data_IF_033086181362
#
_entry.id   IF_033086181362
#
_cell.length_a   1.000
_cell.length_b   1.000
_cell.length_c   1.000
_cell.angle_alpha   90.00
_cell.angle_beta   90.00
_cell.angle_gamma   90.00
#
_symmetry.space_group_name_H-M   'P 1'
#
loop_
_entity.id
_entity.type
_entity.pdbx_description
1 polymer ?
#
# COMPACT_ATOMS: atom_id res chain seq x y z
N UNK A 1 13.71 -32.76 -7.61
CA UNK A 1 12.54 -33.94 -7.62
C UNK A 1 11.86 -33.04 -7.99
N UNK A 2 10.46 -34.11 -8.69
CA UNK A 2 9.16 -33.60 -9.57
C UNK A 2 8.23 -33.17 -8.43
N UNK A 3 8.16 -33.47 -7.14
CA UNK A 3 7.42 -32.93 -6.05
C UNK A 3 8.13 -32.39 -4.63
N UNK A 4 7.94 -31.13 -4.78
CA UNK A 4 8.87 -30.15 -3.75
C UNK A 4 8.37 -31.13 -2.46
N UNK A 5 9.56 -30.75 -1.33
CA UNK A 5 9.20 -31.63 -0.09
C UNK A 5 8.44 -33.29 -0.09
N UNK A 6 8.38 -33.64 -1.24
CA UNK A 6 8.08 -34.95 -0.91
C UNK A 6 8.16 -35.82 0.41
N UNK A 7 7.23 -36.40 1.58
CA UNK A 7 6.38 -37.05 2.18
C UNK A 7 7.20 -35.79 3.49
N UNK A 8 6.40 -34.81 3.31
CA UNK A 8 7.65 -33.38 3.93
C UNK A 8 8.82 -33.48 4.81
N UNK A 9 9.74 -34.39 3.78
CA UNK A 9 11.12 -33.91 3.78
C UNK A 9 11.20 -32.57 3.37
N UNK A 10 12.12 -31.63 4.54
CA UNK A 10 12.30 -30.48 4.22
C UNK A 10 13.83 -30.15 3.85
N UNK A 11 14.53 -29.25 3.49
CA UNK A 11 15.73 -29.16 3.10
C UNK A 11 16.28 -28.55 4.02
N UNK A 12 16.41 -29.37 5.46
CA UNK A 12 17.02 -29.00 7.05
C UNK A 12 17.85 -30.23 6.78
N UNK A 13 18.73 -30.04 8.03
CA UNK A 13 19.37 -31.12 8.32
C UNK A 13 18.64 -32.25 8.80
N UNK A 14 17.70 -32.17 9.74
CA UNK A 14 16.63 -33.23 10.26
C UNK A 14 15.54 -33.45 9.37
N UNK A 15 15.30 -32.94 7.62
CA UNK A 15 14.32 -33.03 7.16
C UNK A 15 13.17 -32.57 7.75
N UNK A 16 12.65 -31.84 8.90
CA UNK A 16 12.00 -30.84 9.31
C UNK A 16 11.52 -29.84 9.31
N UNK A 17 9.77 -29.23 9.48
CA UNK A 17 9.88 -27.99 9.31
C UNK A 17 10.13 -27.03 10.42
N UNK A 18 10.80 -25.69 10.05
CA UNK A 18 10.80 -25.20 11.21
C UNK A 18 9.87 -23.94 11.24
N UNK A 19 9.63 -24.12 12.64
CA UNK A 19 8.47 -23.29 12.91
C UNK A 19 9.19 -21.26 13.15
N UNK A 20 8.39 -20.53 13.06
CA UNK A 20 8.62 -19.46 13.04
C UNK A 20 8.90 -19.55 15.03
N UNK A 21 9.94 -18.85 15.55
CA UNK A 21 10.12 -19.02 16.85
C UNK A 21 9.44 -18.05 17.70
N UNK A 22 9.24 -16.87 16.57
CA UNK A 22 8.56 -15.13 17.14
C UNK A 22 7.57 -15.02 16.20
N UNK A 23 6.48 -14.10 16.50
CA UNK A 23 5.73 -13.65 15.18
C UNK A 23 5.48 -11.98 16.04
N UNK A 24 6.03 -11.02 15.48
CA UNK A 24 6.48 -9.84 15.91
C UNK A 24 4.89 -9.55 15.45
N UNK A 25 4.40 -8.18 16.38
CA UNK A 25 3.70 -6.95 16.13
C UNK A 25 3.83 -6.37 15.15
N UNK A 26 3.13 -5.91 14.10
CA UNK A 26 3.80 -4.32 13.59
C UNK A 26 3.02 -3.22 14.26
N UNK A 27 3.26 -1.94 13.88
CA UNK A 27 3.11 -0.55 14.87
C UNK A 27 1.84 -0.38 13.67
N UNK A 28 0.74 0.26 14.23
CA UNK A 28 -0.12 0.53 13.59
C UNK A 28 -0.21 2.01 13.09
N UNK A 29 -1.56 2.32 12.75
CA UNK A 29 -1.37 3.60 12.21
C UNK A 29 -1.25 4.73 13.00
N UNK A 30 -0.64 5.77 13.59
CA UNK A 30 -0.57 6.89 14.25
C UNK A 30 -2.18 7.70 14.22
N UNK A 31 -2.26 8.60 14.94
CA UNK A 31 -3.52 9.70 14.56
C UNK A 31 -2.75 11.01 13.37
N UNK A 32 -1.40 11.34 13.24
CA UNK A 32 -1.36 12.16 12.05
C UNK A 32 -1.29 11.56 10.80
N UNK A 33 -1.10 10.15 11.15
CA UNK A 33 -1.43 9.06 9.80
C UNK A 33 -2.09 7.44 9.63
N UNK A 34 -3.10 8.30 9.74
CA UNK A 34 -4.65 6.98 10.33
C UNK A 34 -4.75 6.04 9.55
N UNK A 35 -4.03 5.68 8.55
CA UNK A 35 -4.73 4.94 7.28
C UNK A 35 -3.08 3.94 7.08
N UNK A 36 -3.15 3.01 6.85
CA UNK A 36 -2.31 1.93 6.36
C UNK A 36 -1.99 1.73 4.44
N UNK A 37 -1.55 1.75 3.81
CA UNK A 37 -1.07 2.15 2.94
C UNK A 37 -0.84 0.90 2.26
N UNK A 38 -2.09 0.41 1.61
CA UNK A 38 -1.44 -1.38 0.82
C UNK A 38 -1.53 -0.98 -0.65
N UNK A 39 -0.60 -0.65 -1.45
CA UNK A 39 -0.21 -0.69 -2.87
C UNK A 39 0.11 -2.03 -3.76
N UNK A 40 -1.31 -2.43 -3.42
CA UNK A 40 -1.50 -3.64 -4.36
C UNK A 40 -1.53 -3.53 -6.05
N UNK A 41 -1.07 -4.79 -6.65
CA UNK A 41 -0.97 -5.00 -8.09
C UNK A 41 -2.58 -4.84 -8.25
N UNK A 42 -2.78 -4.35 -10.01
CA UNK A 42 -4.02 -4.04 -10.34
C UNK A 42 -4.35 -5.63 -11.60
N UNK A 43 -5.28 -5.87 -12.02
CA UNK A 43 -5.86 -7.01 -12.38
C UNK A 43 -5.40 -6.53 -13.85
N UNK A 44 -5.05 -5.25 -14.51
CA UNK A 44 -5.23 -5.73 -16.14
C UNK A 44 -3.79 -5.19 -16.66
N UNK A 45 -2.63 -4.77 -15.72
CA UNK A 45 -1.61 -4.97 -16.00
C UNK A 45 -0.39 -5.24 -14.91
N UNK A 46 0.53 -5.53 -15.93
CA UNK A 46 1.68 -5.99 -14.65
C UNK A 46 2.78 -5.06 -14.75
N UNK A 47 2.64 -4.38 -13.34
CA UNK A 47 3.75 -3.32 -12.82
C UNK A 47 2.76 -2.07 -14.14
N UNK A 48 4.14 -1.29 -14.16
CA UNK A 48 4.41 -0.53 -15.11
C UNK A 48 4.11 -0.58 -16.34
N UNK A 49 3.67 -1.76 -16.82
CA UNK A 49 3.28 -2.00 -18.22
C UNK A 49 2.01 -1.69 -18.38
N UNK A 50 1.39 -0.21 -18.53
CA UNK A 50 0.22 0.15 -18.78
C UNK A 50 0.42 1.38 -20.01
N UNK A 51 -0.19 1.12 -20.86
CA UNK A 51 -0.40 2.62 -22.26
C UNK A 51 -0.81 3.95 -21.55
N UNK A 52 0.41 4.53 -21.77
CA UNK A 52 -0.17 6.22 -21.55
C UNK A 52 -1.37 6.39 -21.37
N UNK A 53 -1.90 5.88 -22.80
CA UNK A 53 -3.56 6.76 -22.20
C UNK A 53 -4.31 6.26 -21.44
N UNK A 54 -4.54 4.49 -20.46
CA UNK A 54 -4.77 4.48 -19.66
C UNK A 54 -3.99 5.34 -18.05
N UNK A 55 -3.05 6.07 -18.25
CA UNK A 55 -2.53 6.95 -17.05
C UNK A 55 -3.00 8.51 -16.87
N UNK A 56 -3.37 8.87 -18.21
CA UNK A 56 -3.95 10.42 -18.29
C UNK A 56 -4.86 11.16 -16.88
N UNK A 57 -4.72 9.76 -16.20
CA UNK A 57 -5.91 10.19 -15.52
C UNK A 57 -5.28 10.57 -13.72
N UNK A 58 -5.62 10.79 -12.44
CA UNK A 58 -5.68 10.82 -11.18
C UNK A 58 -5.57 9.67 -11.28
N UNK A 59 -4.35 9.27 -9.76
CA UNK A 59 -4.07 8.00 -9.41
C UNK A 59 -5.51 7.40 -8.50
N UNK A 60 -5.97 6.60 -8.39
CA UNK A 60 -7.33 6.31 -7.68
C UNK A 60 -6.92 5.90 -6.21
N UNK A 61 -7.31 6.04 -5.40
CA UNK A 61 -7.18 5.18 -4.29
C UNK A 61 -8.85 5.09 -3.60
N UNK A 62 -9.07 3.69 -2.33
CA UNK A 62 -10.09 3.15 -2.25
C UNK A 62 -9.74 3.44 -0.23
N UNK A 63 -10.80 3.98 -0.16
CA UNK A 63 -11.22 4.02 1.28
C UNK A 63 -12.28 3.68 1.24
N UNK A 64 -12.66 3.13 2.71
CA UNK A 64 -13.89 2.37 3.50
C UNK A 64 -14.67 3.78 3.80
N UNK A 65 -15.76 3.89 3.42
CA UNK A 65 -17.20 4.66 3.10
C UNK A 65 -17.00 5.26 4.36
N UNK A 66 -16.70 4.17 6.06
CA UNK A 66 -17.19 4.80 6.73
C UNK A 66 -15.80 5.18 7.71
N UNK A 67 -14.26 5.25 7.23
CA UNK A 67 -13.23 5.68 7.86
C UNK A 67 -13.47 6.74 8.34
N UNK A 68 -12.72 6.73 9.54
CA UNK A 68 -12.73 8.51 10.03
C UNK A 68 -12.06 9.46 9.48
N UNK A 69 -10.88 8.97 8.77
CA UNK A 69 -9.93 9.55 8.01
C UNK A 69 -10.68 10.25 6.79
N UNK A 70 -11.75 10.21 6.11
CA UNK A 70 -12.43 10.87 5.59
C UNK A 70 -13.41 12.02 6.12
N UNK A 71 -13.43 12.12 7.46
CA UNK A 71 -14.55 13.18 8.32
C UNK A 71 -13.96 14.85 7.76
N UNK A 72 -12.71 15.00 7.71
CA UNK A 72 -12.26 16.22 7.54
C UNK A 72 -12.28 16.53 6.01
N UNK A 73 -12.46 15.32 5.45
CA UNK A 73 -11.71 15.68 3.68
C UNK A 73 -13.31 15.97 3.08
N UNK A 74 -13.19 17.08 2.17
CA UNK A 74 -14.08 17.70 1.02
C UNK A 74 -13.67 17.07 -0.34
N UNK A 75 -14.67 15.80 -0.83
CA UNK A 75 -14.86 15.06 -1.94
C UNK A 75 -14.93 15.66 -3.20
N UNK A 76 -15.42 17.06 -2.94
CA UNK A 76 -15.64 18.25 -3.90
C UNK A 76 -14.09 18.67 -4.18
N UNK A 77 -13.24 18.76 -3.80
CA UNK A 77 -12.13 19.56 -3.71
C UNK A 77 -11.00 18.52 -4.18
N UNK A 78 -9.40 19.58 -4.41
CA UNK A 78 -8.60 18.80 -4.70
C UNK A 78 -8.06 17.99 -3.34
N UNK A 79 -8.17 16.04 -3.55
CA UNK A 79 -7.42 15.62 -2.45
C UNK A 79 -6.55 15.07 -2.55
N UNK A 80 -5.60 15.01 -1.69
CA UNK A 80 -4.11 14.35 -1.51
C UNK A 80 -3.73 13.08 -0.77
N UNK A 81 -3.23 12.22 -0.84
CA UNK A 81 -2.62 11.34 -0.31
C UNK A 81 -1.08 11.31 0.39
N UNK A 82 -0.96 11.23 1.63
CA UNK A 82 0.27 12.18 1.99
C UNK A 82 0.97 11.16 2.84
N UNK A 83 2.18 11.20 3.20
CA UNK A 83 3.06 10.82 3.96
C UNK A 83 4.23 11.75 4.10
N UNK A 84 4.88 11.53 5.63
CA UNK A 84 6.06 11.97 5.92
C UNK A 84 7.19 12.47 4.39
N UNK A 85 6.83 11.76 3.48
CA UNK A 85 7.95 12.24 2.67
C UNK A 85 7.27 12.37 1.69
N UNK A 86 6.19 12.36 0.88
CA UNK A 86 6.08 13.19 0.22
C UNK A 86 3.99 13.30 -0.04
N UNK A 87 3.59 13.82 -1.23
CA UNK A 87 2.22 14.04 -1.14
C UNK A 87 1.71 13.24 -2.49
N UNK A 88 0.65 13.00 -3.09
CA UNK A 88 0.29 12.67 -4.35
C UNK A 88 -0.89 12.91 -4.57
N UNK A 89 -1.40 13.78 -5.51
CA UNK A 89 -3.30 14.34 -6.01
C UNK A 89 -3.79 12.80 -6.11
N UNK A 90 -5.00 12.68 -5.60
CA UNK A 90 -6.02 11.43 -5.89
C UNK A 90 -7.13 11.57 -6.22
N UNK A 91 -7.72 10.56 -6.84
CA UNK A 91 -9.27 10.39 -6.72
C UNK A 91 -9.71 9.42 -5.95
N UNK A 92 -10.58 9.99 -4.84
CA UNK A 92 -10.50 8.81 -3.80
C UNK A 92 -12.23 8.13 -4.26
N UNK A 93 -12.42 6.78 -3.81
CA UNK A 93 -12.77 6.03 -4.19
C UNK A 93 -13.87 5.22 -2.79
N UNK A 94 -14.90 5.21 -2.98
CA UNK A 94 -15.31 4.45 -1.14
C UNK A 94 -15.63 3.07 -2.00
N UNK A 95 -14.80 1.97 -0.85
CA UNK A 95 -15.04 0.44 -1.30
C UNK A 95 -15.32 -0.43 0.07
N UNK A 96 -17.29 -0.49 -0.19
CA UNK A 96 -17.29 -1.31 0.92
C UNK A 96 -16.52 -2.19 1.72
N UNK A 97 -16.66 -3.00 2.78
CA UNK A 97 -16.17 -3.51 3.53
C UNK A 97 -14.84 -3.65 3.47
N UNK A 98 -13.90 -2.45 3.29
CA UNK A 98 -12.52 -2.13 3.54
C UNK A 98 -12.54 -1.88 4.84
N UNK A 99 -11.78 -2.25 5.68
CA UNK A 99 -11.08 -1.81 6.65
C UNK A 99 -11.42 -0.03 6.81
N UNK A 100 -11.54 0.34 7.70
CA UNK A 100 -11.68 1.77 8.51
C UNK A 100 -10.68 2.35 8.22
N UNK A 101 -9.14 1.60 8.92
CA UNK A 101 -7.98 2.00 9.24
C UNK A 101 -6.77 1.87 7.79
N UNK A 102 -7.60 1.46 6.38
CA UNK A 102 -6.29 0.50 5.21
C UNK A 102 -7.35 1.89 3.97
N UNK A 103 -5.72 2.05 3.29
CA UNK A 103 -5.82 2.58 1.96
C UNK A 103 -5.53 1.66 1.05
N UNK A 104 -5.97 1.63 0.02
CA UNK A 104 -5.41 0.71 -1.42
C UNK A 104 -5.04 1.62 -2.50
N UNK A 105 -3.57 1.72 -2.78
CA UNK A 105 -3.81 2.53 -4.27
C UNK A 105 -3.29 1.01 -5.53
N UNK A 106 -3.53 1.30 -5.94
CA UNK A 106 -3.45 -0.04 -7.69
C UNK A 106 -1.86 0.64 -7.57
N UNK A 107 -0.69 0.33 -7.69
CA UNK A 107 0.81 0.30 -7.91
C UNK A 107 0.69 0.19 -9.74
N UNK A 108 1.32 0.98 -10.32
CA UNK A 108 2.13 0.85 -11.56
C UNK A 108 1.87 2.33 -12.21
N UNK A 109 1.79 3.15 -11.91
CA UNK A 109 1.17 4.33 -12.55
C UNK A 109 2.34 4.94 -12.55
N UNK A 110 3.15 5.66 -13.73
CA UNK A 110 3.93 6.20 -13.88
C UNK A 110 4.36 7.69 -13.40
N UNK A 111 5.29 8.30 -12.69
CA UNK A 111 5.65 9.45 -12.37
C UNK A 111 5.06 10.84 -13.11
N UNK A 112 5.07 10.74 -14.52
CA UNK A 112 5.32 11.69 -15.62
C UNK A 112 3.95 11.84 -15.55
N UNK A 113 2.91 10.88 -14.97
CA UNK A 113 1.33 10.83 -15.00
C UNK A 113 0.42 11.26 -13.83
N UNK A 114 1.37 11.45 -12.86
CA UNK A 114 0.71 12.42 -11.45
C UNK A 114 0.78 10.86 -10.70
N UNK A 115 1.49 10.21 -11.19
CA UNK A 115 1.34 8.89 -10.42
C UNK A 115 2.80 8.60 -9.37
N UNK A 116 2.76 7.42 -9.22
CA UNK A 116 4.29 7.19 -8.71
C UNK A 116 4.42 6.71 -7.09
N UNK A 117 3.15 5.90 -6.41
CA UNK A 117 2.97 6.14 -5.01
C UNK A 117 4.36 5.52 -3.90
N UNK A 118 5.59 4.96 -4.56
CA UNK A 118 6.39 4.78 -3.94
C UNK A 118 7.01 5.74 -3.37
N UNK A 119 6.74 6.77 -4.11
CA UNK A 119 7.26 8.22 -3.46
C UNK A 119 6.97 8.65 -2.19
N UNK A 120 5.92 7.95 -1.21
CA UNK A 120 5.24 7.84 -0.22
C UNK A 120 5.71 6.63 0.62
N UNK A 121 6.52 6.04 0.13
CA UNK A 121 7.09 4.56 1.05
C UNK A 121 8.45 4.83 1.30
N UNK A 122 8.32 4.68 2.68
CA UNK A 122 9.98 5.17 3.19
C UNK A 122 11.12 3.33 2.93
N UNK A 123 12.07 3.61 2.54
CA UNK A 123 12.69 2.57 2.43
C UNK A 123 13.23 1.88 3.85
N UNK A 124 12.40 0.90 4.23
CA UNK A 124 12.74 0.35 5.30
C UNK A 124 13.05 -1.28 5.19
N UNK A 125 13.72 -1.77 5.50
CA UNK A 125 14.23 -3.34 5.78
C UNK A 125 13.61 -4.06 6.68
N UNK A 126 13.56 -5.35 6.41
CA UNK A 126 12.47 -6.31 7.40
C UNK A 126 13.71 -6.96 8.03
N UNK A 127 13.16 -6.97 9.47
CA UNK A 127 14.51 -7.33 10.86
C UNK A 127 14.45 -8.90 9.81
N UNK A 128 14.62 -10.04 9.25
CA UNK A 128 15.13 -10.85 8.43
C UNK A 128 14.85 -11.10 6.98
N UNK A 129 15.72 -11.24 6.57
CA UNK A 129 15.78 -11.56 4.87
C UNK A 129 16.24 -10.51 4.07
N UNK A 130 16.66 -9.43 4.74
CA UNK A 130 16.46 -8.22 4.02
C UNK A 130 15.80 -8.12 2.75
N UNK A 131 14.28 -8.11 3.45
CA UNK A 131 13.68 -7.73 2.47
C UNK A 131 12.97 -6.22 2.67
N UNK A 132 12.08 -5.92 1.47
CA UNK A 132 11.82 -4.66 1.66
C UNK A 132 9.96 -4.17 2.48
N UNK A 133 10.10 -3.23 3.39
CA UNK A 133 8.74 -3.32 4.03
C UNK A 133 7.61 -2.28 3.42
N UNK A 134 6.93 -2.25 2.18
CA UNK A 134 6.35 -1.50 1.46
C UNK A 134 4.79 -1.45 2.15
N UNK A 135 4.14 -2.27 2.78
CA UNK A 135 2.81 -2.20 3.77
C UNK A 135 3.22 -1.32 5.16
N UNK A 136 4.27 -1.20 5.55
CA UNK A 136 4.59 -0.92 6.75
C UNK A 136 4.29 0.90 7.06
N UNK A 137 4.29 1.46 5.51
CA UNK A 137 3.87 2.86 5.35
C UNK A 137 2.04 3.06 5.88
N UNK A 138 2.00 4.35 6.96
CA UNK A 138 1.13 4.87 6.86
C UNK A 138 0.93 6.21 6.29
N UNK A 139 -0.26 6.63 6.15
CA UNK A 139 -0.22 8.35 5.15
C UNK A 139 -2.01 8.62 5.57
N UNK A 140 -2.22 9.74 5.13
CA UNK A 140 -3.51 10.61 5.54
C UNK A 140 -4.19 11.05 4.29
N UNK A 141 -5.31 11.49 4.05
CA UNK A 141 -5.72 12.29 3.25
C UNK A 141 -5.98 13.36 3.88
N UNK A 142 -6.02 14.61 3.11
CA UNK A 142 -6.42 15.92 3.52
C UNK A 142 -6.80 16.52 1.34
N UNK A 143 -7.60 17.67 1.99
CA UNK A 143 -7.60 18.80 0.59
C UNK A 143 -6.66 19.77 0.46
N UNK A 144 -6.48 20.39 -0.56
CA UNK A 144 -5.19 21.42 -0.49
C UNK A 144 -5.18 22.33 0.27
N UNK A 145 -4.38 23.05 1.03
CA UNK A 145 -4.00 24.38 1.60
C UNK A 145 -3.70 25.07 0.77
N UNK A 146 -4.67 26.35 0.71
CA UNK A 146 -4.01 27.34 0.43
C UNK A 146 -3.46 28.32 1.74
N UNK A 147 -2.17 28.99 1.22
CA UNK A 147 -1.47 29.83 2.30
C UNK A 147 -2.06 31.32 2.05
#
# INVERSE_FOLDING_TARGET
PMIAYERMAFDHADNKYRFPEAIHGEEGPTPEFPLRLLTLIRRDAIHSQISSKKQMRLPTVWIAPDSPALKDVDLGEDVYLVSPLARLRVEVKALPGLHGEAVIYRRGDWIKHGGGVNRLVDAVLTDVGDGASFYSQCVRVENQFYF
#
